data_IF_864896679687
#
_entry.id   IF_864896679687
#
_cell.length_a   1.000
_cell.length_b   1.000
_cell.length_c   1.000
_cell.angle_alpha   90.00
_cell.angle_beta   90.00
_cell.angle_gamma   90.00
#
_symmetry.space_group_name_H-M   'P 1'
#
loop_
_entity.id
_entity.type
_entity.pdbx_description
1 polymer ?
#
# COMPACT_ATOMS: atom_id res chain seq x y z
N UNK A 1 -3.45 -13.50 9.79
CA UNK A 1 -2.27 -12.94 8.88
C UNK A 1 -0.91 -13.36 10.21
N UNK A 2 -0.10 -14.28 9.71
CA UNK A 2 1.05 -14.69 11.24
C UNK A 2 2.20 -13.49 11.03
N UNK A 3 2.32 -12.65 10.37
CA UNK A 3 2.85 -11.00 10.29
C UNK A 3 2.94 -10.28 11.16
N UNK A 4 3.36 -9.16 12.18
CA UNK A 4 3.48 -8.15 12.61
C UNK A 4 2.96 -6.67 11.49
N UNK A 5 4.08 -6.79 11.08
CA UNK A 5 4.58 -6.07 9.71
C UNK A 5 5.00 -6.12 8.47
N UNK A 6 4.35 -6.46 7.34
CA UNK A 6 4.96 -6.68 5.98
C UNK A 6 6.19 -5.63 5.67
N UNK A 7 6.79 -5.91 4.36
CA UNK A 7 7.95 -5.40 3.41
C UNK A 7 7.31 -5.24 2.01
N UNK A 8 6.88 -4.13 1.25
CA UNK A 8 7.72 -4.06 0.22
C UNK A 8 8.68 -3.33 -0.14
N UNK A 9 9.19 -4.14 -1.37
CA UNK A 9 10.44 -3.25 -1.61
C UNK A 9 10.69 -3.52 -3.19
N UNK A 10 11.22 -2.39 -3.83
CA UNK A 10 11.18 -2.06 -5.43
C UNK A 10 12.62 -1.64 -5.90
N UNK A 11 13.36 -1.78 -6.72
CA UNK A 11 14.49 -1.21 -7.08
C UNK A 11 14.25 0.30 -7.34
N UNK A 12 15.12 1.12 -7.35
CA UNK A 12 15.16 2.51 -8.32
C UNK A 12 14.80 2.60 -9.21
N UNK A 13 14.23 3.26 -9.82
CA UNK A 13 13.74 3.41 -11.07
C UNK A 13 12.14 2.55 -11.44
N UNK A 14 11.98 1.49 -10.70
CA UNK A 14 10.42 1.05 -11.00
C UNK A 14 9.44 1.74 -10.81
N UNK A 15 9.13 2.91 -10.49
CA UNK A 15 7.96 3.62 -10.25
C UNK A 15 6.99 3.76 -11.90
N UNK A 16 5.87 4.03 -12.05
CA UNK A 16 5.40 3.59 -13.18
C UNK A 16 5.78 2.51 -13.92
N UNK A 17 6.80 1.46 -14.31
CA UNK A 17 6.59 0.11 -14.54
C UNK A 17 5.98 -1.13 -13.84
N UNK A 18 5.51 -0.65 -12.53
CA UNK A 18 5.83 -1.95 -11.24
C UNK A 18 4.66 -1.64 -10.55
N UNK A 19 3.38 -2.06 -10.40
CA UNK A 19 2.91 -2.21 -9.61
C UNK A 19 2.58 -3.16 -8.40
N UNK A 20 3.23 -3.22 -7.45
CA UNK A 20 3.51 -4.74 -6.24
C UNK A 20 1.84 -5.16 -6.22
N UNK A 21 1.07 -6.11 -6.57
CA UNK A 21 -0.39 -6.16 -6.25
C UNK A 21 -0.29 -6.92 -4.99
N UNK A 22 0.85 -7.31 -4.18
CA UNK A 22 1.21 -8.05 -2.94
C UNK A 22 0.64 -6.50 -1.65
N UNK A 23 0.60 -5.04 -2.20
CA UNK A 23 -0.35 -4.09 -1.23
C UNK A 23 -1.58 -4.33 -0.97
N UNK A 24 -2.15 -4.96 -1.53
CA UNK A 24 -3.85 -5.21 -1.20
C UNK A 24 -4.25 -6.24 -0.94
N UNK A 25 -3.38 -7.06 -0.35
CA UNK A 25 -3.33 -8.41 0.17
C UNK A 25 -2.81 -8.03 1.71
N UNK A 26 -1.72 -7.76 1.57
CA UNK A 26 -1.29 -6.62 3.13
C UNK A 26 -2.56 -5.86 3.76
N UNK A 27 -3.37 -5.06 2.82
CA UNK A 27 -4.04 -3.99 3.54
C UNK A 27 -5.24 -5.17 4.00
N UNK A 28 -5.42 -5.79 3.05
CA UNK A 28 -6.61 -7.12 3.31
C UNK A 28 -6.16 -7.55 4.78
N UNK A 29 -4.87 -7.87 4.95
CA UNK A 29 -4.37 -8.30 6.70
C UNK A 29 -4.90 -7.72 7.54
N UNK A 30 -5.40 -6.15 7.16
CA UNK A 30 -5.01 -5.06 8.40
C UNK A 30 -3.69 -5.05 9.04
N UNK A 31 -2.26 -4.99 8.51
CA UNK A 31 -1.60 -5.41 8.87
C UNK A 31 -0.86 -3.80 8.30
N UNK A 32 0.03 -3.02 9.18
CA UNK A 32 1.27 -1.94 8.77
C UNK A 32 2.20 -2.83 7.67
N UNK A 33 2.45 -1.65 6.66
CA UNK A 33 4.14 -2.61 6.29
C UNK A 33 5.16 -1.37 5.91
N UNK A 34 6.20 -1.89 5.83
CA UNK A 34 7.50 -0.12 5.06
C UNK A 34 7.36 -0.87 3.74
N UNK A 35 7.37 0.33 2.91
CA UNK A 35 7.35 0.30 1.47
C UNK A 35 8.42 1.00 1.15
N UNK A 36 9.81 0.71 0.80
CA UNK A 36 11.41 0.96 0.06
C UNK A 36 10.50 0.69 -1.59
N UNK A 37 10.14 1.91 -2.22
CA UNK A 37 9.88 2.86 -3.21
C UNK A 37 9.73 3.81 -3.28
N UNK A 38 10.02 4.62 -4.73
CA UNK A 38 9.92 5.78 -4.83
C UNK A 38 8.85 7.10 -4.73
N UNK A 39 9.12 8.18 -4.22
CA UNK A 39 7.99 8.67 -3.64
C UNK A 39 6.66 9.21 -4.54
N UNK A 40 6.64 8.74 -5.97
CA UNK A 40 5.79 8.87 -7.02
C UNK A 40 4.76 7.64 -7.63
N UNK A 41 5.64 6.74 -6.59
CA UNK A 41 4.75 5.27 -6.80
C UNK A 41 3.30 5.29 -6.20
N UNK A 42 2.19 4.53 -6.68
CA UNK A 42 1.15 3.85 -5.89
C UNK A 42 1.04 3.76 -4.70
N UNK A 43 2.16 2.91 -4.74
CA UNK A 43 2.78 2.37 -3.26
C UNK A 43 2.36 3.83 -2.01
N UNK A 44 3.51 4.68 -2.81
CA UNK A 44 3.95 5.77 -1.89
C UNK A 44 2.35 6.42 -1.83
N UNK A 45 1.91 7.02 -2.90
CA UNK A 45 0.52 7.77 -2.79
C UNK A 45 -0.84 6.82 -2.20
N UNK A 46 -0.71 5.73 -2.02
CA UNK A 46 -1.56 4.72 -1.27
C UNK A 46 -1.27 4.67 0.22
N UNK A 47 -0.01 4.78 0.72
CA UNK A 47 0.53 4.76 2.04
C UNK A 47 0.03 6.29 2.76
N UNK A 48 0.66 7.23 2.08
CA UNK A 48 0.24 8.89 2.39
C UNK A 48 -1.23 8.72 2.85
N UNK A 49 -1.92 8.34 1.71
CA UNK A 49 -3.56 8.72 1.74
C UNK A 49 -4.48 8.31 2.74
N UNK A 50 -3.84 7.34 3.28
CA UNK A 50 -4.60 6.14 4.05
C UNK A 50 -3.66 6.19 5.40
N UNK A 51 -2.85 6.52 4.94
CA UNK A 51 -1.85 6.34 6.41
C UNK A 51 -1.57 5.11 7.31
N UNK A 52 -0.90 4.11 5.77
CA UNK A 52 -1.41 2.72 6.48
C UNK A 52 0.06 2.01 6.56
N UNK A 53 0.78 2.71 6.57
CA UNK A 53 2.57 2.23 6.61
C UNK A 53 3.43 2.99 6.62
N UNK A 54 4.62 3.07 6.61
CA UNK A 54 6.10 3.46 6.36
C UNK A 54 6.46 3.69 4.84
N UNK A 55 7.42 4.79 4.76
CA UNK A 55 7.81 4.73 3.36
C UNK A 55 9.26 4.66 4.01
N UNK A 56 10.37 4.33 3.24
CA UNK A 56 11.83 3.97 3.51
C UNK A 56 12.48 4.53 1.16
N UNK A 57 13.75 5.10 1.72
CA UNK A 57 14.22 4.96 0.96
C UNK A 57 14.84 3.95 -0.13
N UNK A 58 14.23 3.25 -1.72
CA UNK A 58 14.52 2.80 -2.41
C UNK A 58 16.73 2.48 -1.95
N UNK A 59 16.81 1.19 -2.50
CA UNK A 59 18.46 0.85 -2.02
C UNK A 59 18.86 1.52 -0.67
N UNK A 60 18.12 2.41 0.26
CA UNK A 60 18.91 2.67 1.51
C UNK A 60 18.88 1.15 2.89
N UNK A 61 19.68 0.40 2.92
CA UNK A 61 18.49 -0.08 3.63
C UNK A 61 18.67 0.19 4.97
N UNK A 62 19.59 0.80 5.27
CA UNK A 62 19.55 1.47 6.82
C UNK A 62 18.37 1.88 7.36
N UNK A 63 18.08 2.93 5.99
CA UNK A 63 16.43 3.50 6.30
C UNK A 63 15.07 2.19 6.85
N UNK A 64 15.49 1.32 5.96
CA UNK A 64 14.62 0.39 5.57
C UNK A 64 14.16 -0.35 6.71
N UNK A 65 15.49 -0.48 7.53
CA UNK A 65 15.66 -1.53 8.60
C UNK A 65 15.49 -0.45 9.81
N UNK A 66 15.59 1.15 9.82
CA UNK A 66 15.04 2.12 11.21
C UNK A 66 13.69 2.17 10.86
N UNK A 67 12.95 1.92 9.75
CA UNK A 67 11.50 1.93 9.96
C UNK A 67 10.56 0.72 10.41
N UNK A 68 11.20 -0.51 9.94
CA UNK A 68 10.82 -1.86 10.53
C UNK A 68 10.99 -1.67 12.20
N UNK A 69 12.22 -1.11 12.44
CA UNK A 69 12.65 -0.74 13.85
C UNK A 69 11.48 0.02 14.68
N UNK A 70 11.41 1.23 13.92
CA UNK A 70 10.01 2.21 14.83
C UNK A 70 8.66 1.16 14.92
N UNK A 71 8.58 0.85 13.79
CA UNK A 71 6.96 -0.20 14.04
C UNK A 71 6.97 -1.31 14.71
N UNK A 72 8.24 -1.55 15.19
CA UNK A 72 8.51 -2.97 16.70
C UNK A 72 8.59 -2.10 17.63
N UNK A 73 8.83 -1.27 18.11
CA UNK A 73 9.08 -0.44 19.37
C UNK A 73 7.68 0.58 19.56
N UNK A 74 7.39 0.73 18.60
CA UNK A 74 5.83 1.71 18.91
C UNK A 74 4.49 0.73 18.36
N UNK A 75 4.37 -0.31 19.21
CA UNK A 75 3.20 -0.91 18.88
C UNK A 75 1.82 0.01 19.04
N UNK A 76 1.51 0.74 19.81
CA UNK A 76 0.19 1.84 19.40
C UNK A 76 0.40 2.29 17.63
N UNK A 77 1.67 2.86 17.44
CA UNK A 77 1.81 3.17 15.60
C UNK A 77 1.01 1.72 14.85
N UNK A 78 1.95 0.99 15.26
CA UNK A 78 1.61 -0.13 14.58
C UNK A 78 0.29 -0.65 14.09
N UNK A 79 -0.65 -1.08 15.47
CA UNK A 79 -1.84 -1.10 15.40
C UNK A 79 -2.79 -0.13 14.47
N UNK A 80 -2.95 1.07 14.92
CA UNK A 80 -3.02 2.12 14.03
C UNK A 80 -2.95 2.23 12.68
N UNK A 81 -1.64 2.34 12.03
CA UNK A 81 -1.32 1.77 11.22
C UNK A 81 -2.69 0.73 10.38
N UNK A 82 -2.38 -0.84 10.96
CA UNK A 82 -2.73 -1.45 10.60
C UNK A 82 -4.32 -1.74 10.20
N UNK A 83 -4.70 -0.59 11.58
CA UNK A 83 -6.47 -0.68 11.56
C UNK A 83 -6.60 0.27 10.40
N UNK A 84 -5.95 1.39 9.72
CA UNK A 84 -5.74 2.14 8.78
C UNK A 84 -5.81 1.43 7.48
N UNK A 85 -5.13 0.58 7.22
CA UNK A 85 -4.58 -0.49 6.27
C UNK A 85 -5.82 -1.22 6.06
N UNK A 86 -6.74 -1.75 7.30
CA UNK A 86 -7.58 -2.60 7.17
C UNK A 86 -9.07 -1.64 6.07
N UNK A 87 -9.14 -0.35 6.97
CA UNK A 87 -10.21 0.74 6.28
C UNK A 87 -9.97 0.67 4.54
N UNK A 88 -8.19 1.28 4.33
CA UNK A 88 -7.93 1.06 2.94
C UNK A 88 -8.32 0.20 2.06
N UNK A 89 -8.23 -1.00 2.33
CA UNK A 89 -8.69 -2.18 1.46
C UNK A 89 -10.16 -2.52 1.28
N UNK A 90 -11.14 -1.99 1.49
CA UNK A 90 -12.45 -1.89 1.23
C UNK A 90 -12.55 -0.99 0.05
N UNK A 91 -11.58 0.32 -0.08
CA UNK A 91 -11.68 0.57 -1.19
C UNK A 91 -10.85 0.16 -2.47
N UNK A 92 -10.20 -1.05 -2.59
CA UNK A 92 -9.63 -1.94 -2.96
C UNK A 92 -10.33 -3.35 -3.38
N UNK A 93 -11.48 -3.40 -2.81
CA UNK A 93 -12.36 -4.77 -2.87
C UNK A 93 -12.67 -4.61 -4.27
N UNK A 94 -12.78 -6.40 -4.50
CA UNK A 94 -13.41 -6.73 -6.21
C UNK A 94 -14.33 -6.22 -6.47
N UNK A 95 -15.21 -6.10 -5.97
CA UNK A 95 -16.83 -5.52 -6.14
C UNK A 95 -16.63 -4.03 -6.60
N UNK A 96 -15.98 -3.33 -5.80
CA UNK A 96 -16.41 -1.92 -6.14
C UNK A 96 -15.18 -1.53 -7.50
N UNK A 97 -13.91 -1.93 -7.88
CA UNK A 97 -13.33 -2.13 -8.81
C UNK A 97 -13.71 -2.16 -10.03
N UNK A 98 -14.16 -3.42 -10.20
CA UNK A 98 -15.20 -4.07 -10.89
C UNK A 98 -16.20 -3.17 -11.62
N UNK A 99 -16.88 -2.67 -11.17
CA UNK A 99 -17.86 -1.56 -11.11
C UNK A 99 -17.82 -0.75 -11.39
N UNK A 100 -16.43 -0.25 -11.39
CA UNK A 100 -15.75 1.37 -11.65
C UNK A 100 -15.61 1.28 -13.48
N UNK A 101 -14.92 0.06 -13.88
CA UNK A 101 -14.90 -0.34 -14.77
C UNK A 101 -16.17 -0.65 -15.70
N UNK A 102 -17.05 -1.17 -15.41
CA UNK A 102 -18.17 -1.25 -15.77
C UNK A 102 -18.83 -0.65 -16.43
N UNK A 103 -18.94 0.78 -15.27
CA UNK A 103 -19.58 2.33 -15.50
C UNK A 103 -18.26 2.86 -16.56
N UNK A 104 -17.10 2.73 -16.56
CA UNK A 104 -16.14 3.28 -17.25
C UNK A 104 -16.83 2.93 -19.29
N UNK A 105 -16.91 1.52 -18.94
CA UNK A 105 -17.25 1.15 -20.31
C UNK A 105 -18.86 1.46 -20.78
N UNK A 106 -19.54 1.13 -19.72
CA UNK A 106 -20.96 1.66 -20.25
C UNK A 106 -21.07 3.46 -20.30
N UNK A 107 -20.50 4.10 -19.97
CA UNK A 107 -20.51 5.61 -20.37
C UNK A 107 -19.40 5.84 -21.91
N UNK A 108 -18.92 5.26 -22.24
CA UNK A 108 -18.15 4.82 -23.44
C UNK A 108 -18.54 4.78 -24.57
N UNK A 109 -19.88 3.35 -24.27
CA UNK A 109 -20.58 3.27 -25.38
C UNK A 109 -21.74 3.82 -25.47
N UNK A 110 -22.32 4.26 -24.47
CA UNK A 110 -23.38 5.23 -24.18
C UNK A 110 -23.18 6.63 -24.44
N UNK A 111 -21.86 7.42 -24.71
CA UNK A 111 -21.74 8.65 -25.05
C UNK A 111 -21.66 9.00 -26.65
N UNK A 112 -21.25 7.85 -27.12
CA UNK A 112 -21.42 7.54 -28.93
C UNK A 112 -22.66 7.92 -29.21
#
# INVERSE_FOLDING_TARGET
ASADVFVISLKAGMAGYIVPSKLYGILAAGRPYVAAVEEVSEVAAITRRYDCGLLAEPGKPRDLADKILALYRDRPLAERLGANARRAALEFDRSKQVTAYYELFRDLVTSR
#
